data_IF_335173258354
#
_entry.id   IF_335173258354
#
_cell.length_a   1.000
_cell.length_b   1.000
_cell.length_c   1.000
_cell.angle_alpha   90.00
_cell.angle_beta   90.00
_cell.angle_gamma   90.00
#
_symmetry.space_group_name_H-M   'P 1'
#
loop_
_entity.id
_entity.type
_entity.pdbx_description
1 polymer ?
#
# COMPACT_ATOMS: atom_id res chain seq x y z
N UNK A 1 -4.39 -5.78 -5.94
CA UNK A 1 -4.79 -4.66 -4.75
C UNK A 1 -6.23 -4.92 -5.20
N UNK A 2 -6.61 -3.46 -4.44
CA UNK A 2 -8.10 -3.49 -5.05
C UNK A 2 -8.38 -2.36 -6.72
N UNK A 3 -9.52 -2.64 -6.99
CA UNK A 3 -10.45 -1.57 -7.52
C UNK A 3 -10.86 -0.55 -7.29
N UNK A 4 -10.41 0.72 -7.60
CA UNK A 4 -10.44 1.87 -7.22
C UNK A 4 -11.56 2.67 -8.01
N UNK A 5 -13.04 3.13 -7.44
CA UNK A 5 -13.96 4.30 -7.65
C UNK A 5 -13.40 5.56 -9.04
N UNK A 6 -13.94 5.52 -9.42
CA UNK A 6 -13.78 6.90 -10.58
C UNK A 6 -15.14 7.79 -10.78
N UNK A 7 -14.85 9.03 -11.42
CA UNK A 7 -16.12 9.33 -12.13
C UNK A 7 -17.58 10.10 -10.76
N UNK A 8 -18.10 11.23 -11.16
CA UNK A 8 -18.96 11.24 -10.06
C UNK A 8 -18.64 12.65 -9.29
N UNK A 9 -17.33 12.78 -9.38
CA UNK A 9 -16.57 14.12 -8.52
C UNK A 9 -17.24 15.64 -9.50
N UNK A 10 -17.13 16.70 -8.33
CA UNK A 10 -17.90 18.24 -8.74
C UNK A 10 -16.56 18.23 -10.32
N UNK A 11 -15.58 17.55 -10.69
CA UNK A 11 -14.29 17.85 -11.66
C UNK A 11 -14.92 16.97 -12.82
N UNK A 12 -15.52 16.08 -13.10
CA UNK A 12 -15.74 14.66 -13.81
C UNK A 12 -16.69 14.99 -14.84
N UNK A 13 -16.31 16.08 -15.56
CA UNK A 13 -17.21 16.85 -16.69
C UNK A 13 -16.95 16.64 -18.11
N UNK A 14 -17.74 16.32 -19.25
CA UNK A 14 -17.35 16.79 -20.78
C UNK A 14 -17.70 17.87 -20.96
N UNK A 15 -17.14 18.78 -21.63
CA UNK A 15 -17.57 20.13 -22.51
C UNK A 15 -17.22 20.04 -24.03
N UNK A 16 -17.82 21.48 -24.65
CA UNK A 16 -17.44 21.22 -25.81
C UNK A 16 -17.82 23.06 -26.00
N UNK A 17 -17.37 23.30 -27.35
CA UNK A 17 -17.88 24.44 -27.59
C UNK A 17 -18.23 24.76 -28.87
N UNK A 18 -19.76 25.75 -28.56
CA UNK A 18 -20.66 25.66 -29.56
C UNK A 18 -20.32 27.11 -30.42
N UNK A 19 -21.49 27.36 -31.46
CA UNK A 19 -21.02 27.74 -32.48
C UNK A 19 -20.52 29.75 -32.23
N UNK A 20 -20.82 30.24 -31.06
CA UNK A 20 -20.22 31.54 -30.28
C UNK A 20 -19.59 31.34 -29.63
N UNK A 21 -18.36 30.39 -29.16
CA UNK A 21 -16.93 29.99 -28.74
C UNK A 21 -17.37 30.15 -27.05
N UNK A 22 -18.78 29.38 -26.68
CA UNK A 22 -19.20 29.24 -25.66
C UNK A 22 -19.13 27.92 -24.97
N UNK A 23 -18.23 28.07 -23.41
CA UNK A 23 -18.42 26.20 -22.90
C UNK A 23 -19.45 25.71 -22.72
N UNK A 24 -20.30 24.02 -23.31
CA UNK A 24 -21.26 23.70 -23.46
C UNK A 24 -21.03 22.10 -22.42
N UNK A 25 -22.02 21.85 -21.69
CA UNK A 25 -21.98 20.46 -21.14
C UNK A 25 -22.15 19.49 -22.24
N UNK A 26 -21.29 18.57 -22.66
CA UNK A 26 -21.10 17.59 -23.71
C UNK A 26 -21.73 16.33 -23.12
N UNK A 27 -23.02 15.84 -23.19
CA UNK A 27 -23.26 14.79 -23.12
C UNK A 27 -23.58 13.78 -24.44
N UNK A 28 -23.65 11.89 -24.04
CA UNK A 28 -23.40 10.78 -24.80
C UNK A 28 -21.98 10.80 -25.64
N UNK A 29 -21.01 11.56 -25.04
CA UNK A 29 -19.17 11.24 -25.27
C UNK A 29 -19.00 10.16 -24.21
N UNK A 30 -18.21 9.68 -25.28
CA UNK A 30 -17.43 8.36 -25.34
C UNK A 30 -16.41 8.58 -24.76
N UNK A 31 -15.79 8.20 -23.28
CA UNK A 31 -14.54 8.48 -23.01
C UNK A 31 -13.86 7.56 -22.63
N UNK A 32 -12.49 7.26 -23.40
CA UNK A 32 -11.42 6.36 -23.29
C UNK A 32 -10.27 6.64 -22.07
N UNK A 33 -10.22 5.89 -21.26
CA UNK A 33 -9.02 5.69 -20.26
C UNK A 33 -7.80 5.38 -20.64
N UNK A 34 -6.93 6.05 -20.30
CA UNK A 34 -5.45 5.83 -20.86
C UNK A 34 -4.39 5.87 -19.18
N UNK A 35 -3.51 5.22 -19.17
CA UNK A 35 -2.02 5.08 -18.49
C UNK A 35 -1.23 6.32 -18.44
N UNK A 36 -1.72 6.83 -19.39
CA UNK A 36 -0.53 8.17 -20.12
C UNK A 36 -1.24 9.36 -19.95
N UNK A 37 -0.67 10.66 -20.06
CA UNK A 37 -1.53 11.96 -20.61
C UNK A 37 -1.15 12.32 -22.08
N UNK A 38 -0.28 11.44 -22.32
CA UNK A 38 -0.03 11.78 -23.96
C UNK A 38 0.49 9.86 -24.74
N UNK A 39 0.11 9.22 -25.84
CA UNK A 39 0.84 8.06 -25.64
C UNK A 39 0.17 7.05 -25.15
N UNK A 40 0.88 6.12 -24.60
CA UNK A 40 0.46 4.68 -23.70
C UNK A 40 -0.40 3.82 -24.39
N UNK A 41 -1.00 3.27 -23.09
CA UNK A 41 -2.07 2.03 -23.39
C UNK A 41 -2.97 2.19 -22.95
N UNK A 42 -4.57 2.34 -23.83
CA UNK A 42 -5.98 2.22 -23.10
C UNK A 42 -6.44 1.31 -22.05
N UNK A 43 -6.81 1.75 -21.08
CA UNK A 43 -7.46 0.63 -20.28
C UNK A 43 -8.78 0.48 -20.74
N UNK A 44 -8.60 -0.98 -20.85
CA UNK A 44 -9.80 -1.42 -21.32
C UNK A 44 -10.53 -2.53 -20.29
N UNK A 45 -10.03 -2.60 -19.46
CA UNK A 45 -10.27 -3.45 -18.16
C UNK A 45 -11.14 -2.64 -17.02
N UNK A 46 -12.47 -2.14 -17.57
CA UNK A 46 -13.30 -1.56 -16.50
C UNK A 46 -14.57 -1.71 -16.33
N UNK A 47 -14.96 -2.01 -15.29
CA UNK A 47 -16.85 -2.52 -14.88
C UNK A 47 -17.66 -0.56 -14.66
N UNK A 48 -18.53 -1.27 -14.95
CA UNK A 48 -19.31 0.11 -14.83
C UNK A 48 -19.93 0.08 -13.01
N UNK A 49 -20.81 0.46 -13.08
CA UNK A 49 -21.61 0.75 -11.48
C UNK A 49 -22.40 -0.39 -11.07
N UNK A 50 -22.78 -1.26 -12.12
CA UNK A 50 -23.47 -2.46 -11.45
C UNK A 50 -21.98 -3.63 -11.38
N UNK A 51 -20.85 -3.19 -11.91
CA UNK A 51 -19.84 -4.38 -12.12
C UNK A 51 -19.73 -5.34 -13.08
N UNK A 52 -20.71 -4.00 -14.46
CA UNK A 52 -20.37 -5.21 -15.88
C UNK A 52 -18.94 -4.25 -16.19
N UNK A 53 -18.50 -6.10 -17.29
CA UNK A 53 -16.91 -5.13 -18.19
C UNK A 53 -17.85 -4.41 -18.95
N UNK A 54 -16.98 -2.92 -18.96
CA UNK A 54 -17.05 -2.13 -19.92
C UNK A 54 -15.81 -1.84 -20.64
N UNK A 55 -15.72 -0.88 -21.19
CA UNK A 55 -14.32 -0.93 -21.98
C UNK A 55 -14.15 0.97 -22.49
N UNK A 56 -14.77 1.77 -22.26
CA UNK A 56 -14.99 3.06 -22.45
C UNK A 56 -16.32 3.37 -21.61
N UNK A 57 -16.11 4.53 -21.47
CA UNK A 57 -17.32 5.31 -20.37
C UNK A 57 -17.77 6.19 -21.04
N UNK A 58 -19.52 6.19 -20.94
CA UNK A 58 -20.39 7.08 -22.18
C UNK A 58 -20.77 8.15 -21.18
N UNK A 59 -20.58 9.66 -20.78
CA UNK A 59 -21.20 10.35 -20.19
C UNK A 59 -22.49 10.67 -20.38
N UNK A 60 -23.03 11.42 -19.15
CA UNK A 60 -24.51 11.43 -18.87
C UNK A 60 -25.00 12.25 -19.98
N UNK A 61 -26.22 11.55 -20.83
CA UNK A 61 -27.22 12.62 -21.32
C UNK A 61 -28.42 13.38 -21.00
N UNK A 62 -28.16 13.32 -19.94
CA UNK A 62 -29.38 14.42 -18.84
C UNK A 62 -30.34 13.77 -18.97
N UNK A 63 -30.55 12.10 -19.08
CA UNK A 63 -31.89 11.64 -18.64
C UNK A 63 -32.20 10.91 -17.44
N UNK A 64 -31.04 10.34 -17.19
CA UNK A 64 -30.23 9.61 -15.59
C UNK A 64 -29.63 10.40 -14.71
N UNK A 65 -28.87 10.75 -15.25
CA UNK A 65 -27.56 11.82 -14.66
C UNK A 65 -27.30 12.91 -15.72
N UNK A 66 -27.49 13.99 -14.79
CA UNK A 66 -26.72 15.44 -15.69
C UNK A 66 -26.16 14.92 -16.64
N UNK A 67 -26.42 15.89 -17.96
CA UNK A 67 -25.35 16.48 -19.12
C UNK A 67 -24.12 16.72 -19.45
N UNK A 68 -23.09 15.98 -19.15
CA UNK A 68 -22.12 15.60 -19.82
C UNK A 68 -21.10 15.38 -18.22
N UNK A 69 -21.75 15.04 -17.39
CA UNK A 69 -21.40 14.20 -16.15
C UNK A 69 -20.37 12.82 -16.45
N UNK A 70 -19.13 12.91 -16.39
CA UNK A 70 -18.59 10.91 -16.02
C UNK A 70 -19.49 10.38 -15.33
N UNK A 71 -20.22 9.32 -15.45
CA UNK A 71 -20.55 8.48 -14.62
C UNK A 71 -19.35 8.00 -13.37
N UNK A 72 -19.97 7.04 -12.47
CA UNK A 72 -19.17 6.49 -11.59
C UNK A 72 -18.82 4.62 -12.13
N UNK A 73 -17.93 4.58 -12.45
CA UNK A 73 -17.12 3.16 -12.97
C UNK A 73 -16.05 3.22 -12.04
N UNK A 74 -15.73 1.67 -12.14
CA UNK A 74 -14.00 0.83 -11.61
C UNK A 74 -12.89 0.72 -12.56
N UNK A 75 -12.17 1.39 -11.97
CA UNK A 75 -11.04 1.28 -12.83
C UNK A 75 -10.05 0.09 -12.70
N UNK A 76 -8.96 -0.51 -13.09
CA UNK A 76 -8.23 -1.83 -13.44
C UNK A 76 -7.80 -1.85 -11.86
N UNK A 77 -7.32 -3.10 -11.68
CA UNK A 77 -6.85 -3.58 -10.46
C UNK A 77 -5.45 -2.97 -10.11
N UNK A 78 -5.75 -2.14 -8.85
CA UNK A 78 -4.30 -1.90 -8.10
C UNK A 78 -4.17 -0.19 -9.34
N UNK A 79 -4.66 0.65 -9.69
CA UNK A 79 -4.75 1.67 -10.83
C UNK A 79 -5.53 3.03 -9.92
N UNK A 80 -4.37 3.66 -9.19
CA UNK A 80 -4.75 4.83 -8.20
C UNK A 80 -5.32 6.02 -9.50
N UNK A 81 -4.83 5.94 -10.86
CA UNK A 81 -4.86 7.12 -11.63
C UNK A 81 -5.20 6.92 -12.83
N UNK A 82 -6.40 7.84 -13.85
CA UNK A 82 -6.66 7.11 -14.99
C UNK A 82 -6.46 8.87 -15.90
N UNK A 83 -5.73 8.31 -17.25
CA UNK A 83 -5.97 9.77 -17.98
C UNK A 83 -7.22 9.63 -19.07
N UNK A 84 -8.15 10.45 -18.95
CA UNK A 84 -9.49 10.54 -19.62
C UNK A 84 -9.48 11.28 -21.08
N UNK A 85 -9.60 10.84 -22.29
CA UNK A 85 -9.65 11.01 -22.93
C UNK A 85 -11.58 11.18 -23.97
N UNK A 86 -11.99 12.76 -24.14
CA UNK A 86 -13.23 12.84 -24.81
C UNK A 86 -13.71 13.00 -26.13
N UNK A 87 -12.17 12.72 -26.63
CA UNK A 87 -12.02 13.09 -28.40
C UNK A 87 -11.77 14.46 -28.61
N UNK A 88 -10.88 15.45 -27.41
CA UNK A 88 -10.75 16.85 -27.51
C UNK A 88 -9.03 16.95 -27.91
N UNK A 89 -8.94 15.58 -27.75
CA UNK A 89 -7.14 15.65 -27.75
C UNK A 89 -6.10 15.60 -27.06
N UNK A 90 -7.18 15.89 -26.12
CA UNK A 90 -6.00 16.22 -24.66
C UNK A 90 -6.29 15.54 -23.27
N UNK A 91 -6.21 14.81 -22.57
CA UNK A 91 -6.06 14.06 -21.37
C UNK A 91 -5.76 15.09 -20.42
N UNK A 92 -7.26 14.67 -19.60
CA UNK A 92 -7.40 15.37 -17.98
C UNK A 92 -7.20 13.86 -16.93
N UNK A 93 -6.52 14.24 -16.03
CA UNK A 93 -6.32 13.22 -15.11
C UNK A 93 -7.56 13.04 -14.23
N UNK A 94 -7.85 11.88 -13.81
CA UNK A 94 -9.07 11.36 -12.70
C UNK A 94 -8.47 10.70 -11.44
N UNK A 95 -8.73 10.70 -10.56
CA UNK A 95 -8.54 10.61 -8.94
C UNK A 95 -9.33 9.71 -8.85
N UNK A 96 -9.13 8.73 -7.95
CA UNK A 96 -9.94 8.02 -7.33
C UNK A 96 -10.92 8.80 -6.12
N UNK A 97 -12.25 8.33 -6.37
CA UNK A 97 -12.85 9.05 -5.15
C UNK A 97 -13.27 8.28 -3.84
N UNK A 98 -12.65 7.22 -3.39
CA UNK A 98 -12.84 6.35 -3.06
C UNK A 98 -11.37 6.09 -1.69
N UNK A 99 -10.30 6.77 -2.27
CA UNK A 99 -8.87 6.94 -1.47
C UNK A 99 -9.15 7.25 0.23
N UNK A 100 -10.65 8.02 0.29
CA UNK A 100 -11.01 7.98 1.98
C UNK A 100 -10.88 6.50 2.68
N UNK A 101 -11.48 5.43 2.15
CA UNK A 101 -11.59 4.13 2.26
C UNK A 101 -10.20 3.24 2.30
N UNK A 102 -9.75 3.30 1.86
CA UNK A 102 -8.21 2.97 1.57
C UNK A 102 -7.12 3.76 2.77
N UNK A 103 -7.32 4.62 3.47
CA UNK A 103 -6.71 5.93 4.86
C UNK A 103 -7.18 5.03 5.73
N UNK A 104 -8.37 4.56 5.76
CA UNK A 104 -8.98 4.18 6.76
C UNK A 104 -8.67 2.48 7.33
N UNK A 105 -8.52 1.45 5.98
CA UNK A 105 -8.12 0.02 6.43
C UNK A 105 -6.77 0.86 6.76
N UNK A 106 -5.67 1.13 6.02
CA UNK A 106 -4.23 1.59 6.70
C UNK A 106 -4.03 1.82 7.96
N UNK A 107 -5.12 3.01 8.15
CA UNK A 107 -4.82 3.27 9.57
C UNK A 107 -5.30 2.18 10.50
N UNK A 108 -5.99 1.59 10.27
CA UNK A 108 -6.46 0.43 11.29
C UNK A 108 -5.07 -1.16 10.91
N UNK A 109 -4.47 -1.13 10.08
CA UNK A 109 -3.45 -2.41 10.25
C UNK A 109 -2.10 -1.70 10.85
N UNK A 110 -1.98 -0.40 10.47
CA UNK A 110 -0.95 0.67 11.82
C UNK A 110 -1.62 -0.18 12.75
N UNK A 111 -2.61 0.65 13.17
CA UNK A 111 -3.19 0.13 14.85
C UNK A 111 -3.30 -1.12 15.24
N UNK A 112 -3.09 -2.45 14.54
CA UNK A 112 -2.87 -3.32 15.01
C UNK A 112 -1.42 -3.99 14.87
N UNK A 113 -0.58 -3.85 13.53
CA UNK A 113 0.51 -3.89 13.77
C UNK A 113 1.23 -3.11 14.78
N UNK A 114 1.07 -1.73 15.75
CA UNK A 114 1.55 -0.93 16.17
C UNK A 114 1.48 -1.95 18.28
N UNK A 115 -0.01 -2.29 18.26
CA UNK A 115 -0.39 -3.40 19.20
C UNK A 115 0.71 -4.60 19.49
N UNK A 116 0.79 -5.40 17.88
CA UNK A 116 1.81 -6.15 17.98
C UNK A 116 3.38 -5.93 18.56
N UNK A 117 3.39 -4.65 18.21
CA UNK A 117 4.88 -4.16 18.24
C UNK A 117 5.15 -4.20 19.72
N UNK A 118 3.96 -3.21 20.01
CA UNK A 118 3.93 -3.38 21.61
C UNK A 118 4.19 -4.66 22.43
N UNK A 119 3.19 -5.81 21.98
CA UNK A 119 3.63 -6.73 22.74
C UNK A 119 4.76 -7.71 22.76
N UNK A 120 4.93 -8.02 20.97
CA UNK A 120 6.55 -8.43 21.49
C UNK A 120 7.41 -7.91 21.96
N UNK A 121 7.92 -6.10 22.06
CA UNK A 121 8.50 -5.42 22.58
C UNK A 121 8.58 -5.71 24.34
N UNK A 122 7.48 -6.08 24.73
CA UNK A 122 6.95 -6.44 26.22
C UNK A 122 7.31 -7.93 26.51
N UNK A 123 7.43 -8.73 25.60
CA UNK A 123 7.41 -10.06 25.99
C UNK A 123 9.00 -10.34 25.71
N UNK A 124 10.09 -9.78 24.62
CA UNK A 124 11.23 -9.08 24.62
C UNK A 124 12.10 -8.68 25.69
N UNK A 125 11.44 -7.61 26.87
CA UNK A 125 11.79 -7.30 27.93
C UNK A 125 11.85 -8.17 28.67
N UNK A 126 10.75 -8.79 28.55
CA UNK A 126 10.54 -10.34 30.09
C UNK A 126 11.13 -11.18 30.11
N UNK A 127 11.82 -11.12 28.87
CA UNK A 127 12.81 -12.80 28.42
C UNK A 127 13.94 -12.78 28.75
N UNK A 128 14.75 -13.80 29.13
CA UNK A 128 16.34 -13.81 28.59
C UNK A 128 16.42 -13.87 27.39
N UNK A 129 17.55 -13.56 27.12
CA UNK A 129 18.56 -13.84 25.65
C UNK A 129 19.05 -15.20 25.85
N UNK A 130 19.44 -15.51 24.69
CA UNK A 130 20.56 -17.15 24.39
C UNK A 130 21.21 -16.92 23.22
N UNK A 131 22.90 -17.12 24.04
CA UNK A 131 23.66 -16.80 22.68
C UNK A 131 24.25 -18.61 22.75
N UNK A 132 24.59 -19.03 21.67
CA UNK A 132 24.84 -20.20 21.30
C UNK A 132 26.28 -20.25 20.60
N UNK A 133 26.74 -21.28 21.62
CA UNK A 133 28.54 -21.49 20.42
C UNK A 133 28.89 -21.83 19.26
N UNK A 134 29.39 -21.08 18.00
CA UNK A 134 29.36 -21.58 16.89
C UNK A 134 30.56 -22.95 16.96
N UNK A 135 30.52 -24.25 16.47
CA UNK A 135 30.80 -24.77 16.37
C UNK A 135 31.88 -24.98 15.79
N UNK A 136 31.56 -24.46 14.18
CA UNK A 136 32.21 -24.16 12.84
C UNK A 136 32.99 -22.87 12.82
N UNK A 137 33.45 -22.35 13.42
CA UNK A 137 33.96 -21.62 13.44
C UNK A 137 34.99 -21.43 15.10
N UNK A 138 34.65 -22.51 15.89
CA UNK A 138 34.96 -22.80 17.38
C UNK A 138 34.97 -20.84 17.71
N UNK A 139 34.32 -20.38 18.04
CA UNK A 139 34.27 -18.95 18.62
C UNK A 139 32.56 -18.38 19.40
N UNK A 140 32.49 -17.72 19.58
CA UNK A 140 31.16 -17.16 20.26
C UNK A 140 30.83 -15.77 19.26
N UNK A 141 29.69 -15.75 18.98
CA UNK A 141 29.31 -14.89 18.51
C UNK A 141 28.75 -13.76 19.77
N UNK A 142 29.01 -12.43 19.22
CA UNK A 142 28.89 -11.10 20.55
C UNK A 142 27.78 -11.05 20.82
N UNK A 143 27.36 -10.70 21.98
CA UNK A 143 26.11 -10.02 22.92
C UNK A 143 25.74 -8.97 21.88
N UNK A 144 24.31 -9.49 21.65
CA UNK A 144 23.72 -8.01 20.36
C UNK A 144 23.70 -6.75 21.14
N UNK A 145 24.35 -5.65 20.66
CA UNK A 145 25.09 -4.22 21.25
C UNK A 145 23.37 -3.49 21.91
N UNK A 146 23.78 -3.30 22.60
CA UNK A 146 22.53 -2.40 23.80
C UNK A 146 21.40 -3.32 24.37
N UNK A 147 21.17 -4.58 24.57
CA UNK A 147 20.58 -5.19 24.72
C UNK A 147 20.78 -5.42 26.62
N UNK A 148 19.83 -5.17 27.37
CA UNK A 148 20.13 -5.11 28.86
C UNK A 148 19.25 -6.38 29.52
N UNK A 149 19.31 -7.42 28.74
CA UNK A 149 18.58 -8.46 28.87
C UNK A 149 19.51 -9.32 29.90
N UNK A 150 19.21 -10.33 30.43
CA UNK A 150 20.62 -11.77 31.12
C UNK A 150 20.49 -12.17 29.69
N UNK A 151 21.71 -12.84 29.29
CA UNK A 151 21.98 -13.68 28.17
C UNK A 151 22.24 -14.77 29.14
N UNK A 152 21.47 -15.99 28.67
CA UNK A 152 22.10 -17.85 28.46
C UNK A 152 22.95 -17.95 27.70
N UNK A 153 24.48 -18.12 27.77
CA UNK A 153 25.79 -19.11 27.31
C UNK A 153 25.55 -20.46 26.96
N UNK A 154 25.42 -21.27 25.84
CA UNK A 154 25.75 -22.61 25.51
C UNK A 154 26.82 -22.75 25.09
N UNK A 155 27.45 -23.84 25.36
CA UNK A 155 28.32 -23.96 24.31
C UNK A 155 29.63 -24.85 25.40
N UNK A 156 30.43 -25.52 24.93
CA UNK A 156 32.24 -26.29 25.44
C UNK A 156 33.03 -25.77 26.15
N UNK A 157 32.59 -24.18 26.06
CA UNK A 157 34.06 -23.62 26.86
C UNK A 157 33.38 -22.46 27.66
N UNK A 158 33.74 -21.63 28.47
CA UNK A 158 33.49 -20.08 29.06
C UNK A 158 33.10 -19.18 28.08
N UNK A 159 32.38 -18.29 27.83
CA UNK A 159 32.83 -17.17 27.12
C UNK A 159 33.89 -15.89 28.06
N UNK A 160 34.42 -15.18 27.04
CA UNK A 160 35.45 -14.49 27.57
C UNK A 160 34.23 -13.06 28.92
N UNK A 161 34.57 -13.25 30.17
CA UNK A 161 34.05 -12.21 31.08
C UNK A 161 34.60 -10.76 30.46
N UNK A 162 33.35 -9.68 30.47
CA UNK A 162 33.30 -8.31 29.87
C UNK A 162 32.69 -8.02 28.40
N UNK A 163 32.57 -7.10 28.42
CA UNK A 163 31.98 -6.83 27.02
C UNK A 163 32.80 -7.10 26.00
N UNK A 164 32.58 -7.68 24.78
CA UNK A 164 31.10 -7.74 24.16
C UNK A 164 31.24 -9.06 24.36
N UNK A 165 31.40 -9.66 24.99
CA UNK A 165 30.48 -11.37 25.19
C UNK A 165 29.84 -11.74 26.55
N UNK A 166 30.18 -12.00 27.80
CA UNK A 166 29.44 -12.08 29.00
C UNK A 166 29.37 -11.23 30.04
N UNK A 167 28.12 -10.78 30.49
CA UNK A 167 28.70 -9.24 31.43
C UNK A 167 27.68 -10.07 32.86
N UNK A 168 27.59 -9.45 33.64
CA UNK A 168 27.38 -10.00 35.17
C UNK A 168 26.20 -9.99 34.93
N UNK A 169 25.63 -10.91 35.98
CA UNK A 169 24.47 -12.08 35.59
C UNK A 169 23.97 -12.71 34.78
N UNK A 170 24.77 -12.95 33.66
CA UNK A 170 25.10 -13.93 32.80
C UNK A 170 24.94 -15.27 32.92
N UNK A 171 24.36 -16.54 32.53
CA UNK A 171 24.51 -17.88 33.12
C UNK A 171 25.33 -18.58 31.82
N UNK A 172 26.43 -19.09 32.18
CA UNK A 172 26.77 -20.52 31.41
C UNK A 172 26.06 -21.57 31.91
N UNK A 173 26.33 -22.34 30.26
CA UNK A 173 25.92 -24.05 30.07
C UNK A 173 26.78 -24.42 29.30
N UNK A 174 27.31 -25.34 30.51
CA UNK A 174 28.87 -26.53 29.68
C UNK A 174 28.06 -27.34 29.15
N UNK A 175 28.16 -27.23 27.29
CA UNK A 175 28.18 -28.92 26.73
C UNK A 175 28.72 -29.59 26.72
N UNK A 176 30.13 -29.48 27.21
CA UNK A 176 31.15 -30.71 27.15
C UNK A 176 30.86 -31.50 28.35
N UNK A 177 30.02 -31.96 28.99
CA UNK A 177 29.79 -32.91 30.09
C UNK A 177 28.92 -33.61 30.26
N UNK A 178 28.73 -33.75 28.83
CA UNK A 178 27.65 -35.02 28.32
C UNK A 178 28.50 -36.49 27.72
#
# INVERSE_FOLDING_TARGET
MARHWFGQSPSDWTFSVDAGDGVVLAGSVTVTLWNAAAGGTQYTDLLDAAGTPITEVVTGDGSTLPKGTIPQFQGPDGIGELWADAGGGIRYRLTPTDLGGDVVELQSAVADLTTTVTALTTMVQNSGGMVVYNAATSSWPQRPAGDSRLFQWVGPSVPTAGTPYMEEGDLWVNTSAA
#
